data_IF_985528968946
#
_entry.id   IF_985528968946
#
_cell.length_a   1.000
_cell.length_b   1.000
_cell.length_c   1.000
_cell.angle_alpha   90.00
_cell.angle_beta   90.00
_cell.angle_gamma   90.00
#
_symmetry.space_group_name_H-M   'P 1'
#
loop_
_entity.id
_entity.type
_entity.pdbx_description
1 polymer ?
#
# COMPACT_ATOMS: atom_id res chain seq x y z
N UNK A 1 17.08 0.79 -0.39
CA UNK A 1 16.37 0.20 -1.26
C UNK A 1 15.02 0.37 -0.21
N UNK A 2 13.70 0.54 -0.95
CA UNK A 2 12.59 0.83 -0.37
C UNK A 2 11.96 -0.13 -0.70
N UNK A 3 11.06 -0.55 0.65
CA UNK A 3 10.17 -1.35 0.73
C UNK A 3 8.53 -1.33 0.09
N UNK A 4 7.88 -1.63 -0.66
CA UNK A 4 6.64 -1.25 -1.15
C UNK A 4 5.40 -1.68 -0.71
N UNK A 5 4.49 -1.08 0.50
CA UNK A 5 3.43 -2.29 1.25
C UNK A 5 2.37 -1.94 0.27
N UNK A 6 1.67 -3.10 -0.93
CA UNK A 6 0.15 -2.51 -1.27
C UNK A 6 -0.78 -3.77 -0.37
N UNK A 7 -2.00 -3.85 -1.36
CA UNK A 7 -2.82 -4.27 -0.75
C UNK A 7 -4.38 -3.74 -0.20
N UNK A 8 -5.12 -4.63 -0.26
CA UNK A 8 -6.85 -4.02 0.07
C UNK A 8 -6.75 -2.75 1.38
N UNK A 9 -8.09 -1.80 1.12
CA UNK A 9 -8.07 -1.31 2.39
C UNK A 9 -8.39 -2.34 3.71
N UNK A 10 -7.65 -2.14 4.43
CA UNK A 10 -7.93 -2.62 6.14
C UNK A 10 -6.61 -3.86 5.89
N UNK A 11 -5.84 -4.63 5.50
CA UNK A 11 -4.98 -5.20 5.09
C UNK A 11 -3.46 -5.01 6.01
N UNK A 12 -3.69 -3.77 6.67
CA UNK A 12 -3.01 -3.49 7.79
C UNK A 12 -1.31 -2.69 6.97
N UNK A 13 -1.58 -2.42 6.16
CA UNK A 13 -0.07 -1.49 5.82
C UNK A 13 0.73 -0.69 6.35
N UNK A 14 -0.50 0.11 6.88
CA UNK A 14 0.42 1.61 7.28
C UNK A 14 0.61 1.24 8.97
N UNK A 15 -0.18 -0.05 9.62
CA UNK A 15 0.07 -0.84 10.60
C UNK A 15 1.60 -1.31 10.64
N UNK A 16 1.50 -2.39 10.09
CA UNK A 16 2.62 -2.95 9.63
C UNK A 16 3.81 -2.49 9.64
N UNK A 17 3.93 -1.69 8.44
CA UNK A 17 4.83 -0.60 7.71
C UNK A 17 5.21 0.07 8.86
N UNK A 18 4.96 0.47 10.05
CA UNK A 18 5.64 1.07 11.42
C UNK A 18 6.43 0.77 12.08
N UNK A 19 5.86 -0.82 12.38
CA UNK A 19 6.45 -1.84 12.94
C UNK A 19 7.92 -2.03 12.32
N UNK A 20 7.52 -2.57 10.99
CA UNK A 20 8.41 -3.15 10.15
C UNK A 20 9.74 -1.67 10.13
N UNK A 21 8.89 -0.76 9.99
CA UNK A 21 10.53 0.37 9.88
C UNK A 21 11.01 0.28 11.01
N UNK A 22 10.21 0.07 12.10
CA UNK A 22 10.89 0.49 13.24
C UNK A 22 11.81 -0.89 13.58
N UNK A 23 11.88 -1.82 13.17
CA UNK A 23 12.62 -3.37 13.14
C UNK A 23 13.43 -3.17 12.19
N UNK A 24 13.31 -2.61 11.15
CA UNK A 24 14.63 -2.57 10.50
C UNK A 24 15.49 -1.52 9.96
N UNK A 25 14.85 -0.28 11.08
CA UNK A 25 15.64 0.74 11.64
C UNK A 25 15.52 1.51 10.14
N UNK A 26 14.51 1.90 9.23
CA UNK A 26 14.19 2.39 8.07
C UNK A 26 13.40 3.13 8.31
N UNK A 27 13.20 4.59 7.39
CA UNK A 27 12.36 5.29 7.63
C UNK A 27 10.80 5.32 7.13
N UNK A 28 9.65 5.31 7.54
CA UNK A 28 8.21 5.50 6.98
C UNK A 28 7.43 6.56 6.92
N UNK A 29 6.87 5.87 5.34
CA UNK A 29 6.05 7.06 4.67
C UNK A 29 4.52 6.53 4.17
N UNK A 30 3.64 6.84 4.37
CA UNK A 30 2.10 6.51 4.41
C UNK A 30 1.75 7.53 3.08
N UNK A 31 1.55 6.99 2.09
CA UNK A 31 1.32 7.81 1.21
C UNK A 31 -0.35 8.61 0.95
N UNK A 32 -0.96 7.68 1.60
CA UNK A 32 -2.50 8.57 2.56
C UNK A 32 -2.30 9.67 3.24
N UNK A 33 -1.46 9.49 3.95
CA UNK A 33 -1.04 10.92 4.68
C UNK A 33 0.29 12.24 3.93
N UNK A 34 0.74 11.52 2.82
CA UNK A 34 1.39 12.50 2.15
C UNK A 34 0.18 13.54 1.40
N UNK A 35 -0.69 12.88 1.00
CA UNK A 35 -1.44 13.32 -0.03
C UNK A 35 -2.23 14.26 1.07
N UNK A 36 -2.35 13.80 2.10
CA UNK A 36 -3.38 14.82 2.80
C UNK A 36 -2.57 15.97 3.67
N UNK A 37 -1.05 15.86 3.60
CA UNK A 37 -0.10 17.54 4.27
C UNK A 37 -0.17 18.24 2.69
N UNK A 38 -0.36 17.30 1.57
CA UNK A 38 0.10 18.08 0.27
C UNK A 38 -1.09 19.12 -0.20
N UNK A 39 -2.24 18.67 -0.36
CA UNK A 39 -3.78 18.97 -0.06
C UNK A 39 -4.38 19.95 1.21
N UNK A 40 -3.75 19.93 2.07
CA UNK A 40 -4.14 20.40 3.31
C UNK A 40 -5.46 20.07 4.07
N UNK A 41 -6.18 18.98 3.99
CA UNK A 41 -6.93 18.35 3.78
C UNK A 41 -7.59 16.76 3.92
N UNK A 42 -8.55 16.28 4.39
CA UNK A 42 -8.47 14.94 4.77
C UNK A 42 -8.98 14.35 3.32
N UNK A 43 -8.36 13.05 3.04
CA UNK A 43 -8.66 11.88 1.84
C UNK A 43 -10.38 12.38 1.47
N UNK A 44 -11.35 12.18 2.17
CA UNK A 44 -13.04 12.24 2.27
C UNK A 44 -13.06 13.74 1.65
N UNK A 45 -12.41 14.71 2.18
CA UNK A 45 -12.67 16.40 1.97
C UNK A 45 -12.40 16.60 0.12
N UNK A 46 -10.95 15.97 -0.19
CA UNK A 46 -9.81 15.96 -1.61
C UNK A 46 -11.90 15.28 -2.10
N UNK A 47 -11.43 14.14 -1.75
CA UNK A 47 -12.91 13.28 -2.87
C UNK A 47 -14.04 13.99 -2.68
N UNK A 48 -14.13 14.98 -2.15
CA UNK A 48 -15.65 15.08 -1.78
C UNK A 48 -15.68 16.96 -3.03
N UNK A 49 -14.62 17.66 -2.85
CA UNK A 49 -14.40 18.96 -3.48
C UNK A 49 -13.65 18.56 -4.86
N UNK A 50 -12.97 17.56 -4.86
CA UNK A 50 -11.79 17.18 -6.23
C UNK A 50 -12.40 16.37 -7.04
N UNK A 51 -13.76 15.41 -6.72
CA UNK A 51 -14.52 14.15 -7.31
C UNK A 51 -12.89 13.48 -6.99
N UNK A 52 -13.60 11.94 -7.94
CA UNK A 52 -12.82 10.51 -8.05
C UNK A 52 -11.13 10.74 -8.74
N UNK A 53 -11.58 11.81 -9.46
CA UNK A 53 -10.36 12.32 -10.93
C UNK A 53 -9.72 12.61 -10.32
N UNK A 54 -9.87 14.22 -9.61
CA UNK A 54 -9.01 15.09 -8.64
C UNK A 54 -8.06 14.26 -7.30
N UNK A 55 -9.01 13.24 -6.72
CA UNK A 55 -8.00 12.19 -6.17
C UNK A 55 -7.39 11.45 -6.48
N UNK A 56 -7.80 10.63 -7.82
CA UNK A 56 -6.55 9.81 -8.49
C UNK A 56 -5.57 10.54 -9.06
N UNK A 57 -5.90 12.03 -9.26
CA UNK A 57 -4.42 12.44 -9.20
C UNK A 57 -3.42 13.00 -8.68
N UNK A 58 -4.11 13.61 -7.24
CA UNK A 58 -3.37 14.03 -6.16
C UNK A 58 -2.05 12.28 -5.66
N UNK A 59 -3.18 11.10 -5.72
CA UNK A 59 -2.90 9.64 -5.51
C UNK A 59 -1.65 9.52 -6.05
N UNK A 60 -1.85 9.51 -7.50
CA UNK A 60 -0.51 9.50 -8.74
C UNK A 60 0.59 10.23 -8.34
N UNK A 61 0.48 11.29 -8.66
CA UNK A 61 1.41 12.57 -8.45
C UNK A 61 2.27 12.58 -6.98
N UNK A 62 1.04 11.92 -5.75
CA UNK A 62 2.44 11.82 -4.34
C UNK A 62 3.67 10.69 -4.56
N UNK A 63 3.14 10.11 -5.57
CA UNK A 63 4.50 8.74 -6.14
C UNK A 63 5.82 9.15 -6.98
N UNK A 64 4.89 10.03 -7.97
CA UNK A 64 5.48 10.60 -9.00
C UNK A 64 6.56 11.66 -8.77
N UNK A 65 6.18 12.13 -7.58
CA UNK A 65 7.16 13.11 -7.18
C UNK A 65 7.82 12.90 -5.84
N UNK A 66 7.61 11.36 -5.86
CA UNK A 66 8.19 10.81 -4.14
C UNK A 66 9.96 10.66 -4.46
N UNK A 67 10.92 11.31 -4.05
CA UNK A 67 12.32 10.68 -3.75
C UNK A 67 12.70 10.44 -2.09
N UNK A 68 12.81 9.27 -2.01
CA UNK A 68 13.18 8.57 -0.48
C UNK A 68 13.71 7.42 -0.78
N UNK A 69 15.06 6.85 -0.33
CA UNK A 69 15.40 6.05 -0.31
C UNK A 69 15.42 5.55 1.31
N UNK A 70 15.97 3.84 1.43
CA UNK A 70 16.15 2.84 2.76
C UNK A 70 14.20 3.39 3.68
N UNK A 71 13.32 3.10 2.89
CA UNK A 71 11.68 3.63 3.38
C UNK A 71 11.01 2.49 3.56
N UNK A 72 9.93 2.70 4.50
CA UNK A 72 8.61 1.23 4.06
C UNK A 72 7.89 2.41 4.11
N UNK A 73 7.33 2.07 2.41
CA UNK A 73 5.93 2.81 1.65
C UNK A 73 4.86 2.11 2.05
N UNK A 74 4.03 2.63 2.62
CA UNK A 74 2.63 2.12 2.51
C UNK A 74 1.82 2.93 1.34
N UNK A 75 1.25 2.34 0.86
CA UNK A 75 0.53 2.56 -0.13
C UNK A 75 -1.38 2.95 -0.12
N UNK A 76 -1.27 3.98 -0.60
CA UNK A 76 -3.16 3.73 -1.29
C UNK A 76 -3.54 2.58 -1.67
N UNK A 77 -5.01 2.20 -2.04
CA UNK A 77 -5.38 0.94 -2.26
C UNK A 77 -5.65 1.06 -3.17
N UNK A 78 -5.60 1.87 -3.94
CA UNK A 78 -5.92 1.97 -5.77
C UNK A 78 -4.44 2.61 -6.32
N UNK A 79 -3.43 2.63 -5.50
CA UNK A 79 -2.00 2.74 -6.67
C UNK A 79 -1.66 1.97 -7.56
N UNK A 80 -2.14 0.62 -7.60
CA UNK A 80 -1.97 -0.67 -8.47
C UNK A 80 -2.51 -0.04 -9.76
N UNK A 81 -3.58 0.95 -9.72
CA UNK A 81 -4.07 1.48 -11.13
C UNK A 81 -3.19 1.93 -11.76
N UNK A 82 -2.26 2.70 -11.37
CA UNK A 82 -1.51 3.94 -11.36
C UNK A 82 0.02 3.09 -12.04
N UNK A 83 0.22 2.55 -13.55
CA UNK A 83 1.44 1.75 -14.00
C UNK A 83 2.31 2.41 -13.98
N UNK A 84 2.42 3.84 -13.95
CA UNK A 84 4.14 4.42 -14.19
C UNK A 84 4.28 4.93 -12.88
N UNK A 85 3.15 4.79 -11.62
CA UNK A 85 3.77 5.02 -9.87
C UNK A 85 3.81 3.94 -9.84
N UNK A 86 3.92 2.77 -10.01
CA UNK A 86 4.12 1.34 -9.49
C UNK A 86 5.51 1.18 -10.36
N UNK A 87 5.48 1.38 -11.72
CA UNK A 87 6.67 1.13 -12.04
C UNK A 87 8.07 1.52 -11.38
N UNK A 88 7.60 3.22 -11.21
CA UNK A 88 8.89 4.05 -10.42
C UNK A 88 8.96 3.73 -8.81
N UNK A 89 8.12 3.07 -8.03
CA UNK A 89 8.02 2.14 -6.90
C UNK A 89 9.13 1.26 -7.51
N UNK A 90 9.10 0.48 -8.17
CA UNK A 90 10.06 -0.80 -8.32
C UNK A 90 11.20 -0.28 -8.84
N UNK A 91 11.41 0.78 -9.16
CA UNK A 91 12.96 0.66 -9.43
C UNK A 91 13.84 0.83 -8.91
N UNK A 92 13.22 1.28 -6.98
CA UNK A 92 14.52 1.49 -6.24
C UNK A 92 13.92 0.39 -5.19
N UNK A 93 12.80 -0.47 -5.44
CA UNK A 93 11.90 -1.47 -4.02
C UNK A 93 11.58 -2.52 -4.14
N UNK A 94 11.34 -3.53 -3.49
CA UNK A 94 10.35 -4.45 -3.05
C UNK A 94 9.41 -4.25 -3.22
N UNK A 95 8.67 -5.28 -4.02
CA UNK A 95 7.00 -4.71 -3.34
C UNK A 95 6.40 -5.95 -3.22
N UNK A 96 5.88 -5.87 -1.29
CA UNK A 96 5.39 -6.49 -1.07
C UNK A 96 4.09 -6.37 -0.80
N UNK A 97 2.76 -7.53 -1.09
CA UNK A 97 1.51 -7.55 -1.41
C UNK A 97 1.07 -8.29 -0.23
N UNK A 98 0.21 -7.40 1.14
CA UNK A 98 -0.42 -8.10 1.91
C UNK A 98 -1.70 -8.42 1.39
N UNK A 99 -1.41 -10.08 1.70
CA UNK A 99 -3.10 -10.27 0.80
C UNK A 99 -3.96 -10.65 1.96
N UNK A 100 -5.24 -9.99 1.50
CA UNK A 100 -6.29 -10.07 2.77
C UNK A 100 -7.35 -10.64 1.83
N UNK A 101 -8.49 -11.67 2.37
CA UNK A 101 -9.47 -12.51 1.43
C UNK A 101 -10.85 -11.04 1.69
N UNK A 102 -11.74 -11.35 0.73
CA UNK A 102 -12.72 -10.60 0.34
C UNK A 102 -13.92 -10.45 1.94
N UNK A 103 -13.47 -11.46 2.29
CA UNK A 103 -14.58 -12.02 3.46
C UNK A 103 -13.69 -11.20 4.90
N UNK A 104 -12.15 -11.00 5.12
CA UNK A 104 -11.95 -10.29 6.00
C UNK A 104 -11.80 -9.24 5.90
N UNK A 105 -11.60 -8.95 4.49
CA UNK A 105 -11.48 -7.14 4.36
C UNK A 105 -13.11 -6.84 4.72
N UNK A 106 -14.13 -7.06 4.01
CA UNK A 106 -15.40 -6.50 4.77
C UNK A 106 -15.93 -6.71 6.24
N UNK A 107 -15.33 -7.45 7.09
CA UNK A 107 -15.06 -7.95 8.87
C UNK A 107 -14.61 -6.54 8.92
N UNK A 108 -13.04 -5.96 8.24
CA UNK A 108 -12.30 -4.90 8.81
C UNK A 108 -12.85 -3.32 8.50
N UNK A 109 -13.71 -3.66 7.35
CA UNK A 109 -14.03 -2.02 6.75
C UNK A 109 -15.63 -1.76 7.37
N UNK A 110 -16.27 -0.97 7.99
CA UNK A 110 -17.06 -1.01 8.07
C UNK A 110 -17.81 0.15 7.43
N UNK A 111 -16.89 1.59 6.99
CA UNK A 111 -17.59 2.50 6.01
C UNK A 111 -16.57 2.65 5.12
N UNK A 112 -16.51 2.55 3.99
CA UNK A 112 -15.77 2.54 2.69
C UNK A 112 -15.56 3.92 2.43
N UNK A 113 -16.31 4.70 2.12
CA UNK A 113 -16.57 6.59 2.08
C UNK A 113 -15.88 7.30 3.48
N UNK A 114 -15.85 6.91 4.59
CA UNK A 114 -15.01 7.28 5.75
C UNK A 114 -13.44 6.79 5.85
N UNK A 115 -13.46 6.24 4.62
CA UNK A 115 -11.89 5.44 4.99
C UNK A 115 -11.49 6.29 3.72
N UNK A 116 -11.79 7.12 2.78
CA UNK A 116 -11.44 7.05 1.47
C UNK A 116 -11.20 6.43 0.18
N UNK A 117 -12.06 5.39 0.36
CA UNK A 117 -11.72 3.99 -0.55
C UNK A 117 -12.60 4.51 -1.68
N UNK A 118 -11.92 4.63 -2.81
CA UNK A 118 -12.81 4.71 -4.20
C UNK A 118 -12.90 3.56 -4.78
N UNK A 119 -14.36 3.79 -4.84
CA UNK A 119 -15.28 2.62 -5.73
C UNK A 119 -15.55 3.38 -7.44
N UNK A 120 -15.56 2.73 -8.22
CA UNK A 120 -15.90 3.32 -9.71
C UNK A 120 -17.46 3.77 -9.29
N UNK A 121 -17.98 4.35 -10.08
CA UNK A 121 -19.50 4.65 -10.30
C UNK A 121 -20.07 2.43 -10.87
N UNK A 122 -21.24 2.79 -10.24
CA UNK A 122 -21.81 1.26 -10.48
C UNK A 122 -20.93 0.04 -10.00
N UNK A 123 -19.34 -0.04 -9.46
CA UNK A 123 -18.91 -0.71 -8.92
C UNK A 123 -19.25 -1.32 -6.87
N UNK A 124 -19.31 -2.79 -6.92
CA UNK A 124 -19.53 -3.04 -5.42
C UNK A 124 -18.08 -3.03 -4.85
N UNK A 125 -18.16 -3.56 -4.09
CA UNK A 125 -17.17 -3.57 -3.39
C UNK A 125 -16.62 -5.25 -3.60
N UNK A 126 -17.53 -6.31 -4.06
CA UNK A 126 -16.87 -7.68 -4.64
C UNK A 126 -16.38 -7.07 -5.85
N UNK A 127 -16.61 -5.66 -6.66
CA UNK A 127 -15.69 -6.17 -8.01
C UNK A 127 -14.71 -5.20 -7.90
N UNK A 128 -14.52 -4.29 -7.08
CA UNK A 128 -13.32 -3.27 -6.37
C UNK A 128 -12.19 -4.40 -6.10
N UNK A 129 -12.90 -5.61 -5.34
CA UNK A 129 -11.90 -6.33 -4.86
C UNK A 129 -10.95 -7.45 -5.90
N UNK A 130 -12.18 -7.80 -6.87
CA UNK A 130 -11.73 -8.66 -7.79
C UNK A 130 -10.72 -8.24 -9.13
N UNK A 131 -10.91 -7.09 -9.07
CA UNK A 131 -10.30 -6.03 -10.02
C UNK A 131 -8.77 -5.68 -9.27
N UNK A 132 -8.63 -5.19 -8.31
CA UNK A 132 -7.29 -5.23 -7.53
C UNK A 132 -6.65 -6.29 -6.83
N UNK A 133 -7.26 -7.13 -7.31
CA UNK A 133 -6.59 -8.55 -6.38
C UNK A 133 -5.61 -9.12 -7.33
N UNK A 134 -6.11 -8.83 -8.56
CA UNK A 134 -5.34 -9.03 -9.91
C UNK A 134 -4.26 -8.47 -9.92
N UNK A 135 -4.44 -6.94 -9.93
CA UNK A 135 -3.47 -5.76 -10.57
C UNK A 135 -2.04 -6.28 -8.59
N UNK A 136 -2.46 -6.48 -7.68
CA UNK A 136 -1.82 -6.50 -6.62
C UNK A 136 -1.29 -7.88 -6.68
N UNK A 137 -1.23 -8.92 -7.45
CA UNK A 137 -0.49 -10.17 -7.97
C UNK A 137 0.70 -9.86 -8.99
N UNK A 138 -0.09 -9.31 -9.69
CA UNK A 138 1.02 -8.27 -11.48
C UNK A 138 1.77 -7.89 -10.54
N UNK A 139 1.88 -6.88 -9.67
CA UNK A 139 3.16 -5.93 -9.08
C UNK A 139 4.19 -6.56 -8.02
N UNK A 140 3.38 -7.29 -7.05
CA UNK A 140 4.02 -8.50 -6.33
C UNK A 140 5.06 -8.90 -6.87
N UNK A 141 5.85 -8.74 -5.95
CA UNK A 141 7.39 -9.24 -5.81
C UNK A 141 7.14 -10.37 -4.72
N UNK A 142 6.64 -10.08 -3.55
CA UNK A 142 6.84 -10.87 -2.55
C UNK A 142 5.18 -11.16 -1.84
N UNK A 143 4.19 -12.16 -1.62
CA UNK A 143 2.74 -12.31 -0.74
C UNK A 143 2.77 -12.60 0.14
N UNK A 144 2.28 -12.01 1.50
CA UNK A 144 2.28 -12.19 2.78
C UNK A 144 0.94 -12.89 2.64
N UNK A 145 0.39 -13.60 3.68
CA UNK A 145 -1.15 -13.84 3.94
C UNK A 145 -1.30 -13.39 5.16
N UNK A 146 -2.60 -12.49 5.00
CA UNK A 146 -2.81 -11.57 6.20
C UNK A 146 -3.98 -11.90 7.03
N UNK A 147 -4.70 -13.44 6.38
CA UNK A 147 -6.08 -13.82 6.83
C UNK A 147 -6.02 -13.96 8.34
N UNK A 148 -5.32 -15.17 8.38
CA UNK A 148 -5.31 -15.85 10.14
C UNK A 148 -4.49 -15.37 10.92
N UNK A 149 -3.64 -14.49 10.56
CA UNK A 149 -2.47 -13.52 11.13
C UNK A 149 -2.51 -12.30 12.39
N UNK A 150 -2.31 -12.11 13.33
CA UNK A 150 -1.99 -11.06 14.11
C UNK A 150 -1.18 -10.46 14.03
N UNK A 151 -1.61 -9.08 13.96
CA UNK A 151 0.00 -7.72 12.83
C UNK A 151 1.06 -7.81 13.56
N UNK A 152 1.78 -8.79 15.27
CA UNK A 152 2.77 -9.14 15.22
C UNK A 152 3.18 -10.47 14.10
N UNK A 153 2.83 -11.67 13.97
CA UNK A 153 3.15 -12.16 12.89
C UNK A 153 2.97 -11.82 11.68
N UNK A 154 2.32 -11.05 11.21
CA UNK A 154 2.52 -10.09 9.76
C UNK A 154 3.88 -9.49 9.61
N UNK A 155 3.95 -8.93 10.69
CA UNK A 155 5.40 -8.04 10.77
C UNK A 155 6.56 -8.80 11.02
N UNK A 156 6.57 -10.48 11.33
CA UNK A 156 7.28 -11.01 11.33
C UNK A 156 7.94 -11.69 9.91
N UNK A 157 6.64 -11.71 9.68
CA UNK A 157 6.64 -12.74 7.73
C UNK A 157 7.30 -11.69 7.14
N UNK A 158 6.75 -10.54 7.42
CA UNK A 158 7.33 -9.25 5.98
C UNK A 158 8.83 -9.64 6.23
N UNK A 159 9.08 -8.93 7.58
CA UNK A 159 10.86 -9.21 7.88
C UNK A 159 11.17 -10.55 7.77
N UNK A 160 11.34 -11.51 7.53
CA UNK A 160 11.63 -12.69 7.04
C UNK A 160 11.61 -12.69 5.79
N UNK A 161 10.73 -12.60 4.99
CA UNK A 161 10.48 -12.27 3.26
C UNK A 161 11.19 -11.70 3.01
N UNK A 162 11.32 -10.18 3.43
CA UNK A 162 12.49 -9.02 2.71
C UNK A 162 13.69 -9.70 2.88
N UNK A 163 14.36 -9.63 4.07
CA UNK A 163 15.73 -10.55 4.25
C UNK A 163 15.82 -11.88 3.66
N UNK A 164 14.77 -12.95 3.09
CA UNK A 164 15.02 -13.96 1.94
C UNK A 164 15.83 -13.86 0.59
N UNK A 165 14.37 -12.14 0.18
CA UNK A 165 14.36 -11.76 -1.15
C UNK A 165 15.78 -10.83 -1.20
N UNK A 166 16.17 -10.25 0.02
CA UNK A 166 17.50 -9.39 -0.19
C UNK A 166 18.98 -10.46 -0.54
N UNK A 167 19.00 -11.24 0.10
CA UNK A 167 19.94 -12.63 0.15
C UNK A 167 20.13 -13.22 -1.14
N UNK A 168 18.64 -13.98 -1.69
CA UNK A 168 18.54 -14.05 -3.16
C UNK A 168 19.33 -13.57 -4.19
N UNK A 169 18.81 -11.77 -4.15
CA UNK A 169 19.02 -10.86 -5.32
C UNK A 169 20.68 -10.50 -4.59
N UNK A 170 21.52 -10.47 -3.70
CA UNK A 170 22.96 -9.66 -3.44
C UNK A 170 22.48 -8.21 -3.25
N UNK A 171 21.01 -8.22 -2.53
CA UNK A 171 20.27 -6.62 -2.08
C UNK A 171 21.50 -6.35 -0.79
N UNK A 172 21.94 -5.86 -0.61
CA UNK A 172 22.42 -5.10 0.82
C UNK A 172 21.55 -4.42 1.28
N UNK A 173 20.81 -5.00 2.66
CA UNK A 173 19.77 -4.11 3.49
C UNK A 173 20.75 -3.08 4.61
N UNK A 174 21.23 -2.27 3.59
CA UNK A 174 22.61 -1.07 4.40
C UNK A 174 21.54 -0.97 5.68
N UNK A 175 22.10 -1.23 6.80
CA UNK A 175 22.00 -1.20 8.36
C UNK A 175 21.94 0.46 8.79
#
# INVERSE_FOLDING_TARGET
MNVILIGMPGCGKSTCGVLVAKALCKSFLDTDLLIQQNEGMKLSEIIATKGNDGFAEAERNSVLTLYTKNCIIATGGSMVYYDDAMKKLKEDGIVVYLELSYKNMMKRIKNFKARGVLLKDGYTPKDMYNERAILYKKYADITIDCNKNTIDNTVKSIIKAINAYSNKHSWNLEV
#
